data_IF_241025395310
#
_entry.id   IF_241025395310
#
_cell.length_a   1.000
_cell.length_b   1.000
_cell.length_c   1.000
_cell.angle_alpha   90.00
_cell.angle_beta   90.00
_cell.angle_gamma   90.00
#
_symmetry.space_group_name_H-M   'P 1'
#
loop_
_entity.id
_entity.type
_entity.pdbx_description
1 polymer ?
#
# COMPACT_ATOMS: atom_id res chain seq x y z
N UNK A 1 7.07 0.10 0.70
CA UNK A 1 7.56 -0.76 0.06
C UNK A 1 7.87 -1.55 1.05
N UNK A 2 7.98 -2.98 0.54
CA UNK A 2 8.09 -3.82 1.43
C UNK A 2 9.58 -4.08 1.81
N UNK A 3 9.45 -5.34 3.02
CA UNK A 3 10.42 -5.82 3.46
C UNK A 3 11.37 -6.59 2.81
N UNK A 4 13.14 -6.28 2.58
CA UNK A 4 13.76 -6.49 1.99
C UNK A 4 14.64 -6.00 0.05
N UNK A 5 13.86 -4.65 0.58
CA UNK A 5 14.14 -3.45 -0.18
C UNK A 5 15.12 -2.39 0.49
N UNK A 6 16.54 -2.10 0.47
CA UNK A 6 17.59 -1.53 1.01
C UNK A 6 17.10 0.03 0.72
N UNK A 7 17.75 1.17 1.34
CA UNK A 7 17.67 2.20 0.85
C UNK A 7 19.11 2.47 1.05
N UNK A 8 19.62 3.71 0.82
CA UNK A 8 20.80 4.47 -0.24
C UNK A 8 21.88 3.97 1.21
N UNK A 9 21.88 3.75 2.49
CA UNK A 9 22.76 3.37 3.42
C UNK A 9 22.87 1.90 3.96
N UNK A 10 22.02 1.12 2.99
CA UNK A 10 21.83 -0.22 3.14
C UNK A 10 21.00 -0.59 4.23
N UNK A 11 20.22 0.33 5.09
CA UNK A 11 19.42 -0.24 5.96
C UNK A 11 17.85 -0.41 5.18
N UNK A 12 16.69 -1.13 5.90
CA UNK A 12 15.74 -1.46 5.18
C UNK A 12 14.90 -0.03 4.70
N UNK A 13 14.30 -0.17 3.68
CA UNK A 13 13.77 0.90 2.81
C UNK A 13 12.56 1.61 4.03
N UNK A 14 11.61 0.03 4.16
CA UNK A 14 10.34 0.57 4.90
C UNK A 14 10.70 1.03 6.52
N UNK A 15 11.93 0.73 7.14
CA UNK A 15 11.97 1.41 8.42
C UNK A 15 12.44 2.87 8.59
N UNK A 16 12.64 3.58 7.57
CA UNK A 16 12.34 4.97 6.87
C UNK A 16 11.49 5.46 6.09
N UNK A 17 9.73 4.73 6.31
CA UNK A 17 9.08 4.79 5.79
C UNK A 17 8.65 6.24 6.63
N UNK A 18 7.30 7.21 6.59
CA UNK A 18 6.93 8.03 7.18
C UNK A 18 7.34 9.19 7.53
N UNK A 19 8.68 9.19 8.17
CA UNK A 19 9.69 10.15 8.26
C UNK A 19 9.42 10.30 10.28
N UNK A 20 8.51 9.63 10.51
CA UNK A 20 8.14 9.52 12.07
C UNK A 20 9.40 9.57 12.86
N UNK A 21 9.26 10.02 14.26
CA UNK A 21 10.02 9.79 15.11
C UNK A 21 9.33 8.73 16.02
N UNK A 22 9.64 7.77 16.55
CA UNK A 22 9.21 6.92 17.21
C UNK A 22 8.18 5.77 17.59
N UNK A 23 8.22 5.54 15.85
CA UNK A 23 7.49 4.19 15.27
C UNK A 23 7.66 4.02 13.67
N UNK A 24 7.93 3.11 13.27
CA UNK A 24 8.11 2.81 11.88
C UNK A 24 6.52 2.72 10.72
N UNK A 25 6.95 3.80 9.83
CA UNK A 25 5.70 3.45 9.26
C UNK A 25 4.99 5.13 9.49
N UNK A 26 3.15 4.89 8.77
CA UNK A 26 2.63 5.74 8.41
C UNK A 26 1.71 6.31 9.43
N UNK A 27 1.57 4.98 10.91
CA UNK A 27 0.60 4.84 11.63
C UNK A 27 1.37 4.60 13.20
N UNK A 28 1.11 5.03 13.92
CA UNK A 28 1.27 4.06 15.14
C UNK A 28 0.43 3.12 15.37
N UNK A 29 0.95 1.68 15.22
CA UNK A 29 -0.38 0.99 15.63
C UNK A 29 0.61 -0.18 16.42
N UNK A 30 1.03 0.36 17.55
CA UNK A 30 1.36 -0.12 19.05
C UNK A 30 -0.38 -0.49 20.08
N UNK A 31 0.13 -1.48 21.00
CA UNK A 31 -0.86 -2.02 21.40
C UNK A 31 -1.37 -0.70 22.44
N UNK A 32 -0.26 0.31 22.96
CA UNK A 32 -0.84 2.01 23.43
C UNK A 32 -1.92 2.55 22.55
N UNK A 33 -1.36 2.82 21.06
CA UNK A 33 -2.17 3.37 20.16
C UNK A 33 -3.58 2.78 20.20
N UNK A 34 -4.02 1.64 20.34
CA UNK A 34 -4.99 1.39 19.88
C UNK A 34 -6.43 2.16 19.80
N UNK A 35 -6.38 1.77 20.94
CA UNK A 35 -7.82 2.87 21.45
C UNK A 35 -7.62 4.72 21.31
N UNK A 36 -6.83 4.96 21.31
CA UNK A 36 -6.82 6.50 20.60
C UNK A 36 -6.73 6.54 19.40
N UNK A 37 -6.45 5.87 18.45
CA UNK A 37 -6.41 5.67 17.06
C UNK A 37 -8.18 4.95 16.72
N UNK A 38 -8.92 4.71 17.57
CA UNK A 38 -10.37 4.11 17.08
C UNK A 38 -10.72 5.30 17.57
N UNK A 39 -10.53 6.03 19.28
CA UNK A 39 -11.43 7.29 18.78
C UNK A 39 -11.29 8.48 17.87
N UNK A 40 -9.94 8.65 17.32
CA UNK A 40 -9.59 9.50 16.38
C UNK A 40 -10.39 9.22 14.96
N UNK A 41 -10.82 7.67 15.20
CA UNK A 41 -11.45 7.88 13.27
C UNK A 41 -12.84 8.25 14.23
N UNK A 42 -13.22 7.71 14.96
CA UNK A 42 -14.86 7.90 15.26
C UNK A 42 -14.86 9.57 15.39
N UNK A 43 -14.18 10.38 15.84
CA UNK A 43 -13.86 11.79 15.76
C UNK A 43 -14.00 12.54 14.80
N UNK A 44 -12.81 11.89 13.60
CA UNK A 44 -12.82 12.17 12.24
C UNK A 44 -14.04 12.44 11.46
N UNK A 45 -14.41 11.21 11.72
CA UNK A 45 -15.96 10.86 11.02
C UNK A 45 -17.30 11.45 11.62
N UNK A 46 -17.38 11.63 12.68
CA UNK A 46 -18.42 12.32 13.07
C UNK A 46 -18.42 14.10 12.51
N UNK A 47 -17.03 14.27 12.04
CA UNK A 47 -17.26 15.68 11.16
C UNK A 47 -17.93 15.64 9.64
N UNK A 48 -18.10 15.01 9.86
CA UNK A 48 -18.79 14.41 8.13
C UNK A 48 -19.69 13.48 8.06
N UNK A 49 -20.41 12.62 8.66
CA UNK A 49 -21.57 11.86 8.87
C UNK A 49 -22.10 12.00 10.64
N UNK A 50 -23.35 11.34 10.40
CA UNK A 50 -24.29 11.72 11.62
C UNK A 50 -23.97 10.27 12.51
N UNK A 51 -23.32 10.42 13.73
CA UNK A 51 -23.50 9.49 14.44
C UNK A 51 -24.61 9.42 15.51
N UNK A 52 -24.83 7.61 15.72
CA UNK A 52 -25.96 7.40 16.45
C UNK A 52 -25.36 6.75 18.11
N UNK A 53 -25.06 7.52 19.04
CA UNK A 53 -24.17 7.17 20.09
C UNK A 53 -25.20 5.81 20.61
N UNK A 54 -26.57 5.51 20.65
CA UNK A 54 -27.63 4.61 21.00
C UNK A 54 -27.08 3.46 20.35
N UNK A 55 -26.70 3.09 19.31
CA UNK A 55 -26.12 1.81 18.13
C UNK A 55 -24.55 1.90 18.22
N UNK A 56 -23.95 3.42 18.73
CA UNK A 56 -22.40 3.44 17.87
C UNK A 56 -22.39 2.96 16.69
N UNK A 57 -22.93 3.68 15.60
CA UNK A 57 -22.96 3.49 14.19
C UNK A 57 -23.20 4.74 13.52
N UNK A 58 -22.65 4.99 12.37
CA UNK A 58 -22.97 5.98 11.58
C UNK A 58 -24.33 5.55 10.95
N UNK A 59 -25.44 6.57 10.42
CA UNK A 59 -26.54 6.36 10.14
C UNK A 59 -26.22 6.81 8.86
N UNK A 60 -25.51 7.32 8.55
CA UNK A 60 -25.51 8.29 6.94
C UNK A 60 -24.16 7.63 6.34
N UNK A 61 -23.20 6.97 6.62
CA UNK A 61 -21.98 6.41 5.95
C UNK A 61 -22.94 5.52 5.04
N UNK A 62 -21.91 5.17 3.82
CA UNK A 62 -22.30 4.55 2.56
C UNK A 62 -21.59 3.02 3.40
N UNK A 63 -22.64 1.86 3.10
CA UNK A 63 -21.90 0.23 3.30
C UNK A 63 -21.24 0.34 2.69
N UNK A 64 -19.87 -0.32 2.87
CA UNK A 64 -18.56 -0.29 2.45
C UNK A 64 -19.21 -1.84 1.89
N UNK A 65 -18.27 -2.42 0.50
CA UNK A 65 -18.12 -4.32 0.44
C UNK A 65 -16.32 -4.08 -0.35
N UNK A 66 -16.00 -5.09 0.79
CA UNK A 66 -14.50 -5.39 0.30
C UNK A 66 -14.73 -6.73 -0.63
N UNK A 67 -13.64 -6.36 -1.81
CA UNK A 67 -13.55 -7.48 -2.62
C UNK A 67 -12.68 -8.20 -2.35
N UNK A 68 -12.64 -9.40 -2.90
CA UNK A 68 -10.98 -10.28 -2.66
C UNK A 68 -11.85 -11.76 -3.69
N UNK A 69 -10.76 -12.07 -3.92
CA UNK A 69 -10.57 -13.54 -4.88
C UNK A 69 -10.81 -14.34 -3.90
N UNK A 70 -11.10 -15.81 -4.71
CA UNK A 70 -11.29 -16.82 -3.33
C UNK A 70 -9.98 -17.48 -2.71
N UNK A 71 -10.34 -17.21 -1.59
CA UNK A 71 -9.29 -18.33 -0.91
C UNK A 71 -9.35 -17.89 0.89
N UNK A 72 -9.19 -18.79 1.83
CA UNK A 72 -9.54 -18.85 3.08
C UNK A 72 -8.97 -17.52 4.32
N UNK A 73 -7.83 -17.62 3.26
CA UNK A 73 -7.12 -16.66 4.45
C UNK A 73 -7.43 -14.58 3.80
N UNK A 74 -7.72 -14.75 2.75
CA UNK A 74 -8.45 -13.43 2.26
C UNK A 74 -9.77 -13.42 2.55
N UNK A 75 -10.20 -14.28 3.04
CA UNK A 75 -11.64 -14.54 3.65
C UNK A 75 -11.57 -13.96 4.99
N UNK A 76 -10.81 -14.51 5.85
CA UNK A 76 -10.57 -14.25 7.42
C UNK A 76 -10.47 -12.92 7.64
N UNK A 77 -8.89 -12.43 6.51
CA UNK A 77 -8.49 -10.60 6.93
C UNK A 77 -9.68 -10.03 6.64
N UNK A 78 -10.88 -10.10 5.66
CA UNK A 78 -12.15 -9.53 5.21
C UNK A 78 -12.88 -9.76 6.63
N UNK A 79 -13.26 -10.69 7.09
CA UNK A 79 -13.91 -11.11 8.29
C UNK A 79 -13.34 -10.09 9.49
N UNK A 80 -12.11 -10.04 9.40
CA UNK A 80 -11.50 -9.17 10.90
C UNK A 80 -12.03 -7.68 10.58
N UNK A 81 -11.46 -7.18 9.00
CA UNK A 81 -11.28 -5.63 8.36
C UNK A 81 -12.89 -5.71 8.96
N UNK A 82 -14.18 -6.28 8.76
CA UNK A 82 -15.48 -5.67 8.48
C UNK A 82 -15.65 -5.75 10.24
N UNK A 83 -14.84 -6.29 10.99
CA UNK A 83 -15.50 -6.29 12.42
C UNK A 83 -14.69 -4.83 13.39
N UNK A 84 -13.24 -4.94 12.58
CA UNK A 84 -12.98 -3.56 12.85
C UNK A 84 -13.27 -2.33 12.45
N UNK A 85 -14.23 -2.25 11.72
CA UNK A 85 -14.37 -0.87 11.10
C UNK A 85 -16.24 -0.95 11.72
N UNK A 86 -16.60 -2.48 12.24
CA UNK A 86 -17.84 -2.54 13.16
C UNK A 86 -17.85 -1.70 14.35
N UNK A 87 -16.52 -1.88 14.88
CA UNK A 87 -15.89 -1.63 15.71
C UNK A 87 -15.89 0.14 16.16
N UNK A 88 -15.66 0.98 14.83
CA UNK A 88 -15.68 2.06 14.84
C UNK A 88 -17.39 2.72 13.83
N UNK A 89 -18.04 2.19 14.04
CA UNK A 89 -19.33 2.56 13.26
C UNK A 89 -19.84 2.25 12.21
N UNK A 90 -19.04 1.83 11.28
CA UNK A 90 -19.16 1.18 9.98
C UNK A 90 -19.06 -0.09 9.21
N UNK A 91 -20.59 -0.16 8.27
CA UNK A 91 -20.79 -1.42 8.00
C UNK A 91 -19.84 -1.59 6.67
N UNK A 92 -19.59 -3.02 6.72
CA UNK A 92 -19.08 -3.23 5.16
C UNK A 92 -19.11 -4.58 5.25
N UNK A 93 -19.69 -5.58 3.74
CA UNK A 93 -19.99 -6.59 3.46
C UNK A 93 -18.74 -7.37 2.65
N UNK A 94 -18.51 -8.21 2.62
CA UNK A 94 -17.46 -9.12 2.32
C UNK A 94 -18.45 -9.35 0.69
N UNK A 95 -17.41 -9.71 -0.17
CA UNK A 95 -17.65 -9.95 -1.91
C UNK A 95 -16.50 -10.77 -2.46
N UNK A 96 -17.09 -11.83 -2.40
CA UNK A 96 -16.09 -13.14 -2.87
C UNK A 96 -16.07 -13.26 -4.70
N UNK A 97 -15.34 -13.45 -5.48
CA UNK A 97 -14.83 -13.57 -6.60
C UNK A 97 -13.95 -14.08 -7.09
N UNK A 98 -14.34 -15.50 -8.18
CA UNK A 98 -13.35 -15.79 -8.97
C UNK A 98 -12.14 -15.42 -9.46
N UNK A 99 -10.63 -15.72 -9.90
CA UNK A 99 -9.28 -14.91 -9.51
C UNK A 99 -10.08 -13.86 -11.13
N UNK A 100 -10.37 -14.38 -12.07
CA UNK A 100 -10.33 -13.65 -13.37
C UNK A 100 -10.95 -12.29 -13.34
N UNK A 101 -12.39 -12.88 -12.59
CA UNK A 101 -13.55 -11.64 -12.57
C UNK A 101 -12.84 -10.66 -11.46
N UNK A 102 -12.37 -11.05 -10.45
CA UNK A 102 -11.76 -10.56 -9.42
C UNK A 102 -10.98 -9.26 -9.84
N UNK A 103 -9.96 -9.91 -11.00
CA UNK A 103 -9.03 -8.90 -11.54
C UNK A 103 -9.27 -7.93 -12.55
N UNK A 104 -10.30 -8.13 -12.99
CA UNK A 104 -11.33 -7.14 -13.96
C UNK A 104 -11.80 -6.53 -13.35
N UNK A 105 -12.89 -7.06 -12.22
CA UNK A 105 -13.55 -5.77 -11.31
C UNK A 105 -12.92 -4.97 -10.65
N UNK A 106 -11.50 -5.61 -10.18
CA UNK A 106 -10.09 -4.41 -9.99
C UNK A 106 -9.99 -3.54 -10.37
N UNK A 107 -9.32 -4.05 -11.35
CA UNK A 107 -8.99 -3.05 -13.14
C UNK A 107 -9.68 -2.23 -13.17
N UNK A 108 -10.84 -1.96 -12.97
CA UNK A 108 -11.78 -1.14 -13.43
C UNK A 108 -12.80 -0.46 -12.67
N UNK A 109 -11.86 -0.68 -11.27
CA UNK A 109 -11.92 0.29 -9.98
C UNK A 109 -13.61 -0.02 -9.57
N UNK A 110 -14.08 -1.09 -9.99
CA UNK A 110 -15.46 -1.48 -10.11
C UNK A 110 -16.19 -1.98 -7.97
N UNK A 111 -15.54 -1.35 -7.02
CA UNK A 111 -15.16 -1.39 -6.16
C UNK A 111 -15.33 -0.48 -4.86
N UNK A 112 -15.38 -0.79 -3.09
CA UNK A 112 -15.53 0.20 -2.56
C UNK A 112 -13.88 0.67 -2.20
N UNK A 113 -13.37 -1.35 -1.61
CA UNK A 113 -12.75 -1.73 -0.86
C UNK A 113 -12.11 -2.72 -1.96
N UNK A 114 -11.00 -3.17 -2.54
CA UNK A 114 -10.86 -4.59 -2.75
C UNK A 114 -9.23 -4.88 -2.18
N UNK A 115 -9.16 -6.12 -2.08
CA UNK A 115 -7.29 -6.94 -1.55
C UNK A 115 -6.87 -6.62 -2.90
N UNK A 116 -5.23 -5.99 -2.64
CA UNK A 116 -4.52 -6.32 -3.29
C UNK A 116 -3.33 -6.94 -2.65
N UNK A 117 -1.89 -7.65 -4.01
CA UNK A 117 -0.99 -8.01 -3.19
C UNK A 117 0.09 -7.73 -4.19
N UNK A 118 1.19 -7.03 -3.68
CA UNK A 118 2.47 -6.94 -5.05
C UNK A 118 3.87 -7.71 -4.61
N UNK A 119 4.21 -8.00 -5.26
CA UNK A 119 5.82 -8.83 -5.44
C UNK A 119 6.46 -7.84 -6.15
N UNK A 120 7.37 -7.42 -6.11
CA UNK A 120 8.34 -6.88 -6.79
C UNK A 120 9.41 -7.64 -7.61
N UNK A 121 9.13 -6.75 -8.89
CA UNK A 121 9.31 -7.35 -10.15
C UNK A 121 11.21 -7.56 -10.43
N UNK A 122 11.52 -6.68 -9.78
CA UNK A 122 13.39 -6.36 -9.34
C UNK A 122 13.40 -5.88 -8.06
N UNK A 123 14.85 -5.67 -7.57
CA UNK A 123 15.43 -5.52 -6.50
C UNK A 123 15.48 -4.21 -6.31
N UNK A 124 14.20 -3.03 -6.34
CA UNK A 124 14.61 -1.48 -6.67
C UNK A 124 12.85 -1.69 -5.70
N UNK A 125 13.38 -0.34 -4.79
CA UNK A 125 11.68 -0.01 -4.07
C UNK A 125 10.94 0.96 -5.55
N UNK A 126 11.11 0.99 -6.12
CA UNK A 126 10.46 1.86 -7.06
C UNK A 126 9.53 1.01 -7.94
N UNK A 127 10.20 -0.69 -7.52
CA UNK A 127 8.78 -1.64 -7.96
C UNK A 127 7.84 -1.38 -7.49
N UNK A 128 7.86 -0.92 -6.47
CA UNK A 128 6.37 -1.12 -5.41
C UNK A 128 5.77 0.84 -5.37
N UNK A 129 6.42 1.45 -6.25
CA UNK A 129 5.84 2.99 -6.16
C UNK A 129 5.61 3.31 -7.99
N UNK A 130 6.23 2.98 -8.90
CA UNK A 130 5.78 3.22 -9.98
C UNK A 130 4.53 2.15 -10.57
N UNK A 131 3.98 1.35 -10.28
CA UNK A 131 2.96 1.06 -10.54
C UNK A 131 1.33 1.99 -10.31
N UNK A 132 1.90 2.85 -9.75
CA UNK A 132 0.55 3.73 -9.52
C UNK A 132 0.34 4.92 -10.11
N UNK A 133 1.37 5.12 -11.37
CA UNK A 133 1.12 6.39 -12.25
C UNK A 133 0.41 6.22 -13.06
N UNK A 134 -0.62 7.47 -13.90
CA UNK A 134 -1.58 7.56 -14.40
C UNK A 134 -1.68 6.35 -15.47
N UNK A 135 -0.68 6.33 -16.04
CA UNK A 135 -0.41 5.02 -17.49
C UNK A 135 0.20 3.87 -17.51
N UNK A 136 -0.40 3.05 -16.11
CA UNK A 136 0.11 2.06 -15.22
C UNK A 136 -1.31 1.05 -15.24
N UNK A 137 -1.08 0.26 -16.10
CA UNK A 137 -2.31 -1.08 -16.37
C UNK A 137 -2.33 -1.50 -14.81
N UNK A 138 -1.60 -1.57 -14.17
CA UNK A 138 -1.36 -2.07 -12.46
C UNK A 138 -2.26 -0.60 -11.20
N UNK A 139 -2.66 0.52 -11.74
CA UNK A 139 -2.83 1.32 -10.94
C UNK A 139 -4.55 1.02 -11.05
N UNK A 140 -4.83 0.06 -9.65
CA UNK A 140 -6.15 -0.30 -9.83
C UNK A 140 -6.89 0.53 -9.05
N UNK A 141 -6.37 1.61 -8.15
CA UNK A 141 -7.08 2.74 -7.92
C UNK A 141 -7.55 3.66 -8.46
N UNK A 142 -6.71 3.42 -9.98
CA UNK A 142 -7.34 4.46 -11.16
C UNK A 142 -6.82 5.70 -10.73
N UNK A 143 -6.38 6.22 -9.89
CA UNK A 143 -5.63 7.65 -9.55
C UNK A 143 -5.21 8.51 -11.11
N UNK A 144 -5.44 9.20 -11.56
CA UNK A 144 -5.19 10.06 -12.07
C UNK A 144 -6.14 9.56 -13.85
N UNK A 145 -7.31 9.10 -13.50
CA UNK A 145 -8.26 8.02 -14.29
C UNK A 145 -9.48 8.21 -14.79
N UNK A 146 -10.18 8.80 -16.32
CA UNK A 146 -11.63 8.50 -15.89
C UNK A 146 -12.35 9.25 -14.75
N UNK A 147 -13.04 9.18 -13.89
CA UNK A 147 -13.72 9.14 -13.08
C UNK A 147 -13.28 9.86 -11.99
N UNK A 148 -11.65 9.33 -11.94
CA UNK A 148 -10.84 10.02 -10.62
C UNK A 148 -9.91 11.01 -11.20
N UNK A 149 -9.94 11.82 -12.54
CA UNK A 149 -8.79 12.38 -13.22
C UNK A 149 -8.34 13.61 -11.66
N UNK A 150 -8.91 14.22 -10.97
CA UNK A 150 -9.61 15.50 -10.82
C UNK A 150 -10.23 15.08 -9.00
N UNK A 151 -10.01 13.88 -8.30
CA UNK A 151 -10.67 13.58 -7.20
C UNK A 151 -10.20 14.36 -6.16
N UNK A 152 -9.22 14.65 -6.13
CA UNK A 152 -7.55 15.81 -4.67
C UNK A 152 -6.85 16.51 -5.23
N UNK A 153 -6.39 17.40 -4.52
CA UNK A 153 -5.55 18.09 -5.04
C UNK A 153 -4.36 17.58 -4.85
N UNK A 154 -2.99 17.58 -4.96
CA UNK A 154 -1.49 17.51 -4.47
C UNK A 154 -0.82 18.39 -4.33
N UNK A 155 0.22 18.44 -3.41
CA UNK A 155 1.01 19.42 -3.35
C UNK A 155 2.40 18.81 -3.18
N UNK A 156 3.70 19.25 -4.45
CA UNK A 156 5.09 18.33 -4.26
C UNK A 156 5.49 19.45 -4.51
N UNK A 157 6.61 19.89 -3.45
CA UNK A 157 8.10 20.66 -3.41
C UNK A 157 9.19 19.97 -3.60
N UNK A 158 10.24 19.79 -4.67
CA UNK A 158 11.34 19.43 -4.75
C UNK A 158 12.46 20.33 -4.83
N UNK A 159 11.93 21.18 -4.33
CA UNK A 159 13.51 22.59 -4.75
C UNK A 159 14.69 22.50 -3.40
N UNK A 160 14.25 21.88 -2.14
CA UNK A 160 15.41 21.20 -1.62
C UNK A 160 15.94 20.13 -2.01
N UNK A 161 15.83 19.74 -2.95
CA UNK A 161 16.22 18.57 -3.46
C UNK A 161 16.96 19.01 -5.13
N UNK A 162 17.28 20.33 -5.13
CA UNK A 162 17.71 21.13 -6.27
C UNK A 162 16.89 21.06 -6.97
N UNK A 163 15.42 20.35 -7.80
CA UNK A 163 14.31 20.31 -8.45
C UNK A 163 14.20 21.77 -8.71
N UNK A 164 14.02 22.16 -9.68
CA UNK A 164 12.61 22.87 -10.12
C UNK A 164 11.20 22.70 -10.36
N UNK A 165 10.71 22.23 -9.09
CA UNK A 165 9.49 21.60 -9.26
C UNK A 165 8.86 21.85 -7.87
N UNK A 166 7.75 22.69 -8.50
CA UNK A 166 6.88 22.93 -7.20
C UNK A 166 5.14 23.25 -7.36
N UNK A 167 4.73 22.36 -7.51
CA UNK A 167 3.29 21.93 -7.67
C UNK A 167 2.32 22.26 -6.21
N UNK A 168 1.33 23.34 -6.19
CA UNK A 168 0.64 23.65 -5.26
C UNK A 168 -0.75 23.77 -5.84
N UNK A 169 -1.42 21.97 -5.22
CA UNK A 169 -2.92 22.14 -5.49
C UNK A 169 -3.07 21.67 -6.85
N UNK A 170 -1.87 20.40 -7.63
CA UNK A 170 -1.98 20.04 -8.90
C UNK A 170 -2.92 18.67 -8.81
N UNK A 171 -2.85 18.36 -10.16
CA UNK A 171 -3.48 16.75 -10.30
C UNK A 171 -2.62 15.33 -10.32
N UNK A 172 -3.09 14.79 -9.86
CA UNK A 172 -2.24 13.43 -9.75
C UNK A 172 -1.27 13.24 -10.81
N UNK A 173 -1.68 13.61 -12.05
CA UNK A 173 -0.76 13.44 -12.96
C UNK A 173 0.52 14.29 -12.69
N UNK A 174 0.44 15.78 -12.65
CA UNK A 174 1.43 16.86 -11.82
C UNK A 174 1.92 16.42 -10.67
N UNK A 175 1.73 15.87 -10.04
CA UNK A 175 2.93 15.19 -8.65
C UNK A 175 3.16 14.44 -9.17
N UNK A 176 2.35 13.12 -8.80
CA UNK A 176 3.18 11.55 -8.93
C UNK A 176 3.55 11.30 -9.68
N UNK A 177 3.14 11.50 -11.33
CA UNK A 177 3.82 11.27 -12.43
C UNK A 177 5.26 11.89 -12.70
N UNK A 178 5.52 13.05 -12.23
CA UNK A 178 6.40 14.15 -12.03
C UNK A 178 7.41 12.96 -11.45
N UNK A 179 7.73 13.27 -10.26
CA UNK A 179 8.34 12.48 -9.55
C UNK A 179 8.88 11.21 -9.48
N UNK A 180 7.38 10.52 -10.60
CA UNK A 180 8.30 8.95 -10.51
C UNK A 180 9.60 8.88 -11.83
N UNK A 181 9.29 10.17 -12.40
CA UNK A 181 10.11 10.77 -13.93
C UNK A 181 11.13 11.03 -13.34
N UNK A 182 11.12 11.58 -12.25
CA UNK A 182 12.52 12.12 -12.15
C UNK A 182 13.37 11.02 -11.11
N UNK A 183 12.62 9.85 -10.47
CA UNK A 183 13.28 8.83 -10.06
C UNK A 183 14.11 8.04 -10.85
N UNK A 184 12.93 7.67 -12.00
CA UNK A 184 13.75 6.95 -12.68
C UNK A 184 14.90 7.47 -13.90
N UNK A 185 15.17 8.98 -13.71
CA UNK A 185 16.25 9.52 -14.29
C UNK A 185 16.89 10.11 -13.51
N UNK A 186 17.30 10.08 -12.32
CA UNK A 186 18.52 10.45 -11.15
C UNK A 186 19.42 9.63 -11.10
N UNK A 187 20.89 9.97 -11.25
CA UNK A 187 21.55 9.21 -11.28
C UNK A 187 22.68 9.24 -9.85
N UNK A 188 22.09 10.31 -9.01
CA UNK A 188 22.76 10.63 -7.23
C UNK A 188 21.52 9.63 -7.08
N UNK A 189 22.51 8.75 -6.18
CA UNK A 189 21.83 7.58 -5.45
C UNK A 189 21.34 8.43 -4.15
N UNK A 190 21.79 9.23 -3.47
CA UNK A 190 21.32 9.52 -2.56
C UNK A 190 19.57 10.04 -2.90
N UNK A 191 19.67 10.87 -3.50
CA UNK A 191 18.73 12.00 -4.08
C UNK A 191 17.64 11.17 -4.74
N UNK A 192 18.03 10.21 -5.38
CA UNK A 192 17.09 9.18 -5.52
C UNK A 192 15.63 8.50 -4.63
N UNK A 193 17.12 7.95 -3.73
CA UNK A 193 16.29 7.16 -2.80
C UNK A 193 15.38 8.28 -1.66
N UNK A 194 15.74 9.66 -1.54
CA UNK A 194 14.74 10.60 -1.03
C UNK A 194 13.40 11.24 -1.95
N UNK A 195 13.86 10.98 -3.40
CA UNK A 195 12.73 11.05 -4.18
C UNK A 195 11.65 9.66 -4.05
N UNK A 196 12.03 8.46 -3.59
CA UNK A 196 11.37 7.87 -3.51
C UNK A 196 10.44 7.94 -2.19
N UNK A 197 10.96 8.22 -0.92
CA UNK A 197 10.14 8.68 0.50
C UNK A 197 9.58 9.62 -0.01
N UNK A 198 9.34 10.76 -0.77
CA UNK A 198 8.74 11.66 -1.15
C UNK A 198 7.74 11.24 -1.97
N UNK A 199 7.69 10.17 -2.91
CA UNK A 199 6.47 9.46 -4.05
C UNK A 199 5.96 8.56 -2.58
N UNK A 200 6.63 7.81 -1.86
CA UNK A 200 5.67 6.68 -1.09
C UNK A 200 4.59 7.70 0.11
N UNK A 201 5.49 9.07 0.43
CA UNK A 201 4.79 9.79 1.65
C UNK A 201 3.66 10.47 1.04
N UNK A 202 3.69 10.69 0.06
CA UNK A 202 2.83 11.10 -1.39
C UNK A 202 1.39 10.55 -1.50
N UNK A 203 1.72 8.88 -1.75
CA UNK A 203 1.03 8.38 -1.80
C UNK A 203 0.20 7.72 -1.08
N UNK A 204 0.63 7.74 0.12
CA UNK A 204 0.15 6.94 1.34
C UNK A 204 -0.45 8.08 1.92
N UNK A 205 -0.78 9.48 1.25
CA UNK A 205 -1.07 10.77 1.90
C UNK A 205 -2.72 10.71 1.44
N UNK A 206 -2.72 10.27 0.68
CA UNK A 206 -4.18 9.91 0.07
C UNK A 206 -5.14 9.28 0.41
N UNK A 207 -4.92 7.79 1.18
CA UNK A 207 -4.97 6.93 2.03
C UNK A 207 -6.09 6.11 1.60
N UNK A 208 -5.99 5.92 0.35
CA UNK A 208 -6.53 5.04 -0.83
C UNK A 208 -5.80 3.46 -0.76
N UNK A 209 -4.93 3.58 0.04
CA UNK A 209 -3.50 2.50 0.03
C UNK A 209 -3.68 1.83 1.66
N UNK A 210 -4.08 1.22 2.26
CA UNK A 210 -3.83 0.53 3.34
C UNK A 210 -3.08 -0.60 3.79
N UNK A 211 -1.64 -0.50 3.70
CA UNK A 211 -0.91 -1.93 4.13
C UNK A 211 -1.09 -2.46 5.08
N UNK A 212 -1.24 -3.87 4.66
CA UNK A 212 -1.73 -4.79 6.43
C UNK A 212 -0.69 -5.73 6.59
N UNK A 213 0.15 -5.99 6.10
CA UNK A 213 1.32 -7.02 6.06
C UNK A 213 2.09 -7.06 4.66
N UNK A 214 3.56 -7.63 5.46
CA UNK A 214 4.59 -8.44 4.20
C UNK A 214 3.98 -9.85 4.24
N UNK A 215 4.29 -10.08 3.36
CA UNK A 215 3.90 -12.15 2.85
C UNK A 215 5.12 -12.19 3.56
N UNK A 216 5.42 -13.83 3.79
CA UNK A 216 6.45 -14.32 4.33
C UNK A 216 6.67 -15.60 3.46
N UNK A 217 7.52 -16.10 2.99
CA UNK A 217 7.63 -17.40 2.07
C UNK A 217 8.14 -18.37 3.55
N UNK A 218 7.56 -19.54 3.77
CA UNK A 218 8.26 -20.52 4.79
C UNK A 218 7.94 -21.81 3.98
N UNK A 219 9.39 -22.12 4.00
CA UNK A 219 9.78 -23.19 3.27
C UNK A 219 10.55 -24.19 4.35
N UNK A 220 10.37 -25.71 3.82
CA UNK A 220 11.31 -26.78 5.15
C UNK A 220 12.00 -27.40 3.67
N UNK A 221 13.42 -27.53 4.16
CA UNK A 221 14.57 -28.44 3.26
C UNK A 221 15.38 -29.54 4.33
N UNK A 222 14.80 -31.08 3.44
CA UNK A 222 15.72 -32.09 3.90
C UNK A 222 16.89 -31.57 4.12
N UNK A 223 17.95 -32.02 5.15
CA UNK A 223 19.19 -32.13 5.38
C UNK A 223 20.21 -32.53 4.04
N UNK A 224 19.75 -33.51 3.46
CA UNK A 224 19.81 -34.20 1.98
C UNK A 224 20.40 -32.99 0.67
N UNK A 225 19.22 -31.89 1.19
CA UNK A 225 19.47 -30.80 0.13
C UNK A 225 20.48 -30.31 0.00
N UNK A 226 21.28 -29.63 -0.80
CA UNK A 226 22.26 -28.80 -1.05
C UNK A 226 21.90 -28.05 -1.95
N UNK A 227 22.71 -26.88 -2.19
CA UNK A 227 22.50 -25.68 -3.09
C UNK A 227 21.66 -24.79 -3.52
N UNK A 228 20.54 -25.26 -2.48
CA UNK A 228 19.23 -24.05 -2.64
C UNK A 228 19.44 -22.92 -2.20
N UNK A 229 18.73 -22.08 -2.84
CA UNK A 229 19.09 -20.83 -2.79
C UNK A 229 17.38 -19.89 -3.20
N UNK A 230 16.79 -19.17 -2.26
CA UNK A 230 15.92 -18.32 -2.14
C UNK A 230 16.08 -16.96 -2.03
N UNK A 231 15.71 -15.95 -2.68
CA UNK A 231 15.85 -14.14 -2.39
C UNK A 231 14.48 -13.87 -2.00
N UNK A 232 14.53 -12.50 -1.18
CA UNK A 232 13.58 -11.71 -0.71
C UNK A 232 12.45 -11.20 -1.81
N UNK A 233 12.48 -11.82 -3.18
CA UNK A 233 11.86 -11.67 -4.02
C UNK A 233 10.57 -12.95 -3.98
N UNK A 234 10.90 -13.71 -3.31
CA UNK A 234 10.47 -14.88 -3.39
C UNK A 234 10.60 -16.28 -4.52
N UNK A 235 11.38 -15.50 -5.43
CA UNK A 235 12.31 -16.81 -5.72
C UNK A 235 12.94 -17.84 -5.11
N UNK A 236 12.67 -19.20 -5.83
CA UNK A 236 13.32 -20.19 -5.30
C UNK A 236 14.05 -20.85 -6.62
N UNK A 237 15.29 -20.90 -6.55
CA UNK A 237 16.38 -21.74 -7.71
C UNK A 237 16.68 -22.91 -6.97
N UNK A 238 16.72 -23.69 -7.88
CA UNK A 238 16.65 -25.29 -7.48
C UNK A 238 17.65 -25.82 -8.57
N UNK A 239 18.68 -25.22 -9.74
CA UNK A 239 19.51 -25.12 -10.73
C UNK A 239 20.54 -26.06 -10.40
N UNK A 240 21.06 -25.70 -8.61
CA UNK A 240 22.20 -25.89 -7.77
C UNK A 240 22.23 -26.92 -7.22
N UNK A 241 21.25 -27.50 -6.62
CA UNK A 241 20.77 -28.33 -5.92
C UNK A 241 21.22 -30.08 -6.41
N UNK A 242 21.60 -30.45 -4.84
CA UNK A 242 21.86 -32.00 -5.19
C UNK A 242 21.09 -32.61 -3.82
N UNK A 243 21.09 -33.91 -3.83
CA UNK A 243 20.90 -34.83 -2.76
C UNK A 243 21.86 -35.71 -2.39
N UNK A 244 22.15 -35.48 -1.35
CA UNK A 244 22.97 -36.90 -0.60
C UNK A 244 22.62 -37.93 -0.44
N UNK A 245 22.62 -39.02 -0.89
CA UNK A 245 22.04 -40.24 0.16
C UNK A 245 22.64 -40.26 1.53
#
# INVERSE_FOLDING_TARGET
VAMGMTDADGSQFYENAGHNDGFVGYYDVSEDAYESNYETAIETLKKYYTYDESTGMFTNFPTLTYLYNTGESHKAIGEYLSSALAAVGITMNLENQEWNTFLNTRKNGDYSIARNGWLADYNDPISFLDMWVTSSGNNDVQFGKGANKDVAAYSLDLTDLGYDVKVENGTWAETYDVIINLIKTCTDTATRYELMHRAEDLLMSTGCIVPLYFYTDLFMLDDSVQGFFSNPLGYKYFMNCTVSK
#
